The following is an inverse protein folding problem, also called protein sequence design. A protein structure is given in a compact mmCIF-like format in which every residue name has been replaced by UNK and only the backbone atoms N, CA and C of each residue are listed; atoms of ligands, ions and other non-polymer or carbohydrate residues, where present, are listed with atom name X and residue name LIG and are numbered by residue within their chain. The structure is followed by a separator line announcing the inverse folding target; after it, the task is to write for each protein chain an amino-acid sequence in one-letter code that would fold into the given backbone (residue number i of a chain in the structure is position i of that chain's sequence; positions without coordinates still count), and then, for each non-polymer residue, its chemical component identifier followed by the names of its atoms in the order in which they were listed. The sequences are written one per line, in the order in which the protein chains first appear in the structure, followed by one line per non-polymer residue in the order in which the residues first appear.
data_IF_901956529745
#
_entry.id   IF_901956529745
#
_cell.length_a   1.000
_cell.length_b   1.000
_cell.length_c   1.000
_cell.angle_alpha   90.00
_cell.angle_beta   90.00
_cell.angle_gamma   90.00
#
_symmetry.space_group_name_H-M   'P 1'
#
loop_
_entity.id
_entity.type
_entity.pdbx_description
1 polymer ?
#
# COMPACT_ATOMS: atom_id res chain seq x y z
N UNK A 1 16.22 -15.20 -56.89
CA UNK A 1 16.72 -14.05 -55.82
C UNK A 1 15.23 -12.81 -55.70
N UNK A 2 14.68 -12.92 -54.29
CA UNK A 2 13.38 -12.13 -54.11
C UNK A 2 13.39 -12.19 -52.48
N UNK A 3 13.83 -10.91 -52.04
CA UNK A 3 14.07 -10.96 -50.55
C UNK A 3 12.59 -10.93 -49.87
N UNK A 4 12.52 -12.14 -48.92
CA UNK A 4 11.28 -12.13 -47.82
C UNK A 4 11.87 -11.87 -46.20
N UNK A 5 13.39 -12.25 -46.08
CA UNK A 5 14.33 -11.60 -44.99
C UNK A 5 14.12 -10.34 -44.05
N UNK A 6 13.51 -9.50 -44.85
CA UNK A 6 13.89 -8.06 -43.86
C UNK A 6 12.61 -7.68 -42.87
N UNK A 7 11.48 -8.66 -43.00
CA UNK A 7 10.90 -7.92 -42.27
C UNK A 7 10.13 -8.27 -40.49
N UNK A 8 10.96 -9.60 -40.52
CA UNK A 8 10.89 -10.28 -39.10
C UNK A 8 11.83 -9.79 -38.35
N UNK A 9 12.92 -9.51 -38.84
CA UNK A 9 14.08 -8.59 -37.75
C UNK A 9 13.86 -7.38 -37.31
N UNK A 10 13.04 -6.38 -38.04
CA UNK A 10 12.21 -5.18 -37.66
C UNK A 10 11.43 -5.23 -36.92
N UNK A 11 10.30 -6.19 -36.92
CA UNK A 11 9.53 -6.11 -35.89
C UNK A 11 9.95 -6.61 -34.64
N UNK A 12 11.03 -7.23 -34.05
CA UNK A 12 11.35 -7.90 -33.02
C UNK A 12 12.09 -6.63 -32.59
N UNK A 13 12.99 -5.63 -33.64
CA UNK A 13 13.62 -4.91 -32.85
C UNK A 13 13.10 -3.57 -32.73
N UNK A 14 11.88 -3.92 -33.22
CA UNK A 14 11.13 -2.18 -32.65
C UNK A 14 9.94 -2.71 -31.37
N UNK A 15 9.55 -4.20 -31.32
CA UNK A 15 8.81 -4.41 -29.96
C UNK A 15 10.49 -4.35 -29.19
N UNK A 16 11.73 -5.38 -29.10
CA UNK A 16 12.33 -4.70 -28.25
C UNK A 16 13.10 -3.40 -27.82
N UNK A 17 12.48 -2.34 -28.50
CA UNK A 17 12.93 -0.91 -28.24
C UNK A 17 11.74 -0.02 -27.91
N UNK A 18 10.12 -0.56 -28.19
CA UNK A 18 9.19 -0.04 -27.37
C UNK A 18 9.28 -0.44 -26.10
N UNK A 19 9.22 -1.79 -25.94
CA UNK A 19 9.10 -2.63 -24.67
C UNK A 19 10.60 -1.91 -23.74
N UNK A 20 11.59 -2.12 -24.33
CA UNK A 20 13.30 -1.51 -23.27
C UNK A 20 12.68 -0.08 -23.20
N UNK A 21 12.45 0.87 -24.39
CA UNK A 21 12.45 2.21 -23.88
C UNK A 21 11.40 2.30 -23.07
N UNK A 22 10.32 2.26 -22.56
CA UNK A 22 9.22 1.62 -21.64
C UNK A 22 10.10 1.43 -20.99
N UNK A 23 10.53 0.69 -19.98
CA UNK A 23 11.63 0.08 -19.11
C UNK A 23 12.58 1.15 -18.30
N UNK A 24 13.01 1.92 -19.37
CA UNK A 24 14.18 2.38 -19.28
C UNK A 24 14.21 3.77 -18.64
N UNK A 25 12.73 4.28 -19.01
CA UNK A 25 12.31 6.00 -18.11
C UNK A 25 12.15 5.69 -16.50
N UNK A 26 12.33 4.53 -15.76
CA UNK A 26 12.46 4.21 -14.65
C UNK A 26 13.32 4.95 -13.58
N UNK A 27 14.34 5.38 -14.23
CA UNK A 27 15.34 6.26 -13.42
C UNK A 27 15.10 7.35 -12.37
N UNK A 28 13.42 8.04 -13.00
CA UNK A 28 13.24 8.88 -12.21
C UNK A 28 11.84 9.46 -12.56
N UNK A 29 11.02 9.33 -11.59
CA UNK A 29 9.79 8.81 -11.72
C UNK A 29 8.78 8.88 -10.64
N UNK A 30 7.29 10.04 -10.90
CA UNK A 30 6.57 9.88 -10.12
C UNK A 30 5.36 8.48 -10.71
N UNK A 31 4.89 7.68 -9.85
CA UNK A 31 3.51 7.17 -10.07
C UNK A 31 2.73 7.15 -9.15
N UNK A 32 1.50 6.98 -9.72
CA UNK A 32 0.27 7.03 -9.31
C UNK A 32 -1.11 5.69 -9.35
N UNK A 33 -1.59 5.66 -8.44
CA UNK A 33 -2.80 5.07 -8.60
C UNK A 33 -4.22 5.45 -8.43
N UNK A 34 -4.99 5.09 -9.04
CA UNK A 34 -6.63 6.34 -8.44
C UNK A 34 -7.64 5.06 -7.49
N UNK A 35 -8.43 5.46 -6.84
CA UNK A 35 -9.17 5.05 -6.11
C UNK A 35 -9.54 3.45 -6.51
N UNK A 36 -9.03 2.39 -5.58
CA UNK A 36 -9.43 1.17 -6.54
C UNK A 36 -8.21 0.80 -7.18
N UNK A 37 -7.70 0.79 -8.11
CA UNK A 37 -6.49 0.81 -8.71
C UNK A 37 -5.03 0.37 -7.97
N UNK A 38 -4.72 -0.57 -8.38
CA UNK A 38 -3.21 -0.87 -7.85
C UNK A 38 -2.38 -1.14 -8.91
N UNK A 39 -1.14 -0.89 -8.69
CA UNK A 39 0.13 -1.03 -9.47
C UNK A 39 1.59 -1.49 -9.25
N UNK A 40 2.08 -2.79 -9.93
CA UNK A 40 3.51 -3.11 -10.13
C UNK A 40 4.50 -2.29 -10.54
N UNK A 41 5.25 -1.81 -10.11
CA UNK A 41 6.63 -1.12 -10.69
C UNK A 41 7.94 -1.73 -10.17
N UNK A 42 8.65 -1.93 -11.57
CA UNK A 42 10.45 -2.36 -11.52
C UNK A 42 10.67 -1.27 -11.27
N UNK A 43 11.86 -1.53 -10.50
CA UNK A 43 12.72 -0.10 -10.34
C UNK A 43 14.12 -0.55 -10.51
N UNK A 44 14.76 1.01 -11.43
CA UNK A 44 16.03 0.67 -11.98
C UNK A 44 17.20 0.15 -11.25
N UNK A 45 17.38 -0.59 -10.02
CA UNK A 45 18.04 -0.80 -8.65
C UNK A 45 17.55 -2.13 -8.84
N UNK A 46 16.29 -2.86 -9.33
CA UNK A 46 16.06 -4.00 -9.22
C UNK A 46 14.90 -4.36 -7.87
N UNK A 47 14.84 -3.26 -7.45
CA UNK A 47 13.38 -3.46 -6.17
C UNK A 47 12.13 -3.45 -6.81
N UNK A 48 11.06 -3.90 -6.36
CA UNK A 48 10.28 -3.44 -6.68
C UNK A 48 9.28 -2.66 -5.78
N UNK A 49 8.20 -1.71 -6.45
CA UNK A 49 6.97 -1.27 -5.66
C UNK A 49 5.95 -1.54 -6.06
N UNK A 50 5.11 -1.92 -5.03
CA UNK A 50 3.87 -2.23 -5.36
C UNK A 50 2.74 -1.22 -4.95
N UNK A 51 2.28 -0.23 -5.23
CA UNK A 51 1.27 1.04 -5.38
C UNK A 51 -0.07 0.24 -4.66
N UNK A 52 -1.07 0.41 -3.24
CA UNK A 52 -2.20 0.67 -3.39
C UNK A 52 -3.38 1.59 -3.71
N UNK A 53 -4.70 1.37 -3.58
CA UNK A 53 -5.39 2.42 -3.44
C UNK A 53 -4.69 3.89 -4.14
N UNK A 54 -5.38 4.94 -4.42
CA UNK A 54 -5.06 6.22 -3.94
C UNK A 54 -3.71 6.45 -3.53
N UNK A 55 -2.51 6.12 -4.42
CA UNK A 55 -1.76 6.09 -3.75
C UNK A 55 -0.02 6.95 -4.62
N UNK A 56 0.59 7.97 -4.28
CA UNK A 56 1.39 8.66 -5.12
C UNK A 56 3.26 8.49 -4.39
N UNK A 57 4.05 7.59 -5.23
CA UNK A 57 5.42 7.78 -5.06
C UNK A 57 6.40 8.31 -6.21
N UNK A 58 7.08 9.52 -5.32
CA UNK A 58 8.20 10.19 -6.00
C UNK A 58 9.79 9.06 -6.47
N UNK A 59 10.34 8.58 -7.23
CA UNK A 59 11.47 7.95 -6.62
C UNK A 59 12.66 8.68 -7.27
N UNK A 60 13.61 8.92 -6.42
CA UNK A 60 14.77 9.91 -6.50
C UNK A 60 16.24 9.69 -6.42
N UNK A 61 16.31 8.49 -6.94
CA UNK A 61 17.99 7.51 -6.98
C UNK A 61 19.04 8.61 -7.41
N UNK A 62 19.76 8.63 -6.69
CA UNK A 62 21.35 8.82 -6.33
C UNK A 62 22.22 8.37 -6.34
N UNK A 63 23.85 8.33 -6.85
CA UNK A 63 24.65 7.38 -6.56
C UNK A 63 25.39 7.19 -5.16
N UNK A 64 24.58 7.80 -4.16
CA UNK A 64 24.72 7.83 -2.85
C UNK A 64 23.89 7.43 -2.20
N UNK A 65 22.50 7.44 -3.12
CA UNK A 65 21.14 7.42 -2.29
C UNK A 65 20.11 6.38 -3.10
N UNK A 66 18.88 5.87 -2.49
CA UNK A 66 17.89 5.02 -3.19
C UNK A 66 16.78 5.67 -2.74
N UNK A 67 16.26 6.95 -2.64
CA UNK A 67 15.45 7.67 -1.79
C UNK A 67 13.71 7.88 -2.68
N UNK A 68 12.86 6.94 -1.92
CA UNK A 68 11.38 6.92 -2.63
C UNK A 68 10.93 8.02 -1.19
N UNK A 69 9.90 8.99 -1.92
CA UNK A 69 8.72 9.98 -1.53
C UNK A 69 7.59 9.31 -1.47
N UNK A 70 7.08 8.93 -0.73
CA UNK A 70 5.66 8.23 -0.23
C UNK A 70 4.33 9.83 0.25
N UNK A 71 3.97 10.41 -1.04
CA UNK A 71 3.61 11.73 -1.08
C UNK A 71 1.99 10.99 -0.04
N UNK A 72 1.42 10.07 -0.42
CA UNK A 72 0.02 9.75 -0.28
C UNK A 72 -0.23 8.43 -0.08
N UNK A 73 -0.94 7.81 0.23
CA UNK A 73 -1.81 6.31 0.17
C UNK A 73 -0.89 5.48 1.15
N UNK A 74 -0.77 3.86 -0.13
CA UNK A 74 0.18 2.76 1.01
C UNK A 74 1.06 2.24 -0.23
N UNK A 75 2.51 1.97 0.13
CA UNK A 75 3.09 0.68 -0.69
C UNK A 75 3.69 -0.21 0.00
N UNK A 76 4.04 -1.03 -0.80
CA UNK A 76 4.99 -2.45 -0.57
C UNK A 76 6.01 -2.66 -1.17
N UNK A 77 7.56 -2.61 -0.43
CA UNK A 77 8.41 -2.28 -1.46
C UNK A 77 8.87 -3.85 -1.09
N UNK A 78 10.01 -4.23 -2.30
CA UNK A 78 10.27 -5.34 -2.15
C UNK A 78 11.73 -4.95 -2.58
N UNK A 79 13.12 -4.94 -1.48
CA UNK A 79 13.72 -4.23 -1.26
C UNK A 79 15.21 -4.89 -2.13
N UNK A 80 15.64 -4.74 -3.43
CA UNK A 80 17.00 -5.74 -3.82
C UNK A 80 18.11 -4.97 -2.62
N UNK A 81 18.88 -5.96 -1.79
CA UNK A 81 20.23 -5.86 -1.48
C UNK A 81 21.23 -5.13 -1.94
N UNK A 82 21.60 -4.50 -1.09
CA UNK A 82 22.80 -3.29 -1.58
C UNK A 82 23.26 -2.48 -0.63
N UNK A 83 24.33 -3.25 -0.03
CA UNK A 83 25.12 -2.03 1.71
C UNK A 83 25.20 -0.81 1.20
N UNK A 84 25.77 -0.43 0.31
CA UNK A 84 26.74 0.04 -0.45
C UNK A 84 25.68 1.87 -0.53
N UNK A 85 24.45 1.47 -0.71
CA UNK A 85 23.45 2.62 -1.19
C UNK A 85 22.29 2.34 -0.23
N UNK A 86 22.00 2.94 0.63
CA UNK A 86 20.48 2.32 1.53
C UNK A 86 19.44 3.06 0.88
N UNK A 87 18.60 2.02 1.04
CA UNK A 87 17.01 2.13 0.17
C UNK A 87 16.37 3.02 1.23
N UNK A 88 15.82 4.35 1.31
CA UNK A 88 15.41 4.98 1.94
C UNK A 88 13.62 5.52 1.79
N UNK A 89 12.68 4.94 2.43
CA UNK A 89 11.04 5.63 2.01
C UNK A 89 10.97 7.06 2.95
N UNK A 90 10.92 8.19 2.88
CA UNK A 90 10.08 9.19 3.41
C UNK A 90 9.12 9.23 3.24
N UNK A 91 7.91 9.22 4.36
CA UNK A 91 6.66 9.85 4.38
C UNK A 91 6.05 10.02 5.50
N UNK A 92 5.40 11.56 5.03
CA UNK A 92 5.51 12.97 5.86
C UNK A 92 6.77 12.71 7.07
N UNK A 93 6.16 12.79 8.17
CA UNK A 93 7.14 13.44 9.32
C UNK A 93 8.12 11.92 9.43
N UNK A 94 8.40 10.78 9.05
CA UNK A 94 9.04 9.88 8.89
C UNK A 94 9.89 9.02 7.75
N UNK A 95 11.30 8.84 8.19
CA UNK A 95 11.69 7.84 7.22
C UNK A 95 12.02 6.60 7.96
N UNK A 96 12.18 5.33 6.74
CA UNK A 96 12.26 4.44 6.76
C UNK A 96 13.37 3.70 5.93
N UNK A 97 14.47 3.32 6.66
CA UNK A 97 16.03 2.63 5.83
C UNK A 97 15.92 1.20 5.94
N UNK A 98 15.90 0.94 4.37
CA UNK A 98 16.12 -0.95 4.63
C UNK A 98 17.67 -0.73 4.03
N UNK A 99 18.04 -2.11 4.08
CA UNK A 99 19.32 -3.19 3.58
C UNK A 99 19.11 -4.22 2.21
N UNK A 100 17.33 -4.60 2.76
CA UNK A 100 17.23 -6.10 1.62
C UNK A 100 16.07 -6.73 2.78
N UNK A 101 15.14 -5.76 2.47
CA UNK A 101 14.02 -6.24 3.39
C UNK A 101 12.83 -6.25 2.75
N UNK A 102 11.69 -6.79 2.53
CA UNK A 102 10.29 -6.82 2.35
C UNK A 102 9.59 -5.86 3.25
N UNK A 103 8.75 -4.57 2.88
CA UNK A 103 8.30 -3.91 4.28
C UNK A 103 7.09 -3.17 3.58
N UNK A 104 6.07 -2.61 4.29
CA UNK A 104 4.80 -1.96 3.67
C UNK A 104 4.92 -0.58 4.68
N UNK A 105 4.83 0.36 4.44
CA UNK A 105 5.03 1.85 4.31
C UNK A 105 3.03 2.50 4.03
N UNK A 106 2.14 3.09 4.90
CA UNK A 106 1.55 3.66 4.75
C UNK A 106 1.39 4.95 5.41
N UNK A 107 0.47 6.18 4.50
CA UNK A 107 0.35 7.02 5.07
C UNK A 107 -0.87 7.78 5.07
N UNK A 108 -1.57 7.75 5.99
CA UNK A 108 -2.55 8.48 6.64
C UNK A 108 -2.81 9.88 7.28
N UNK A 109 -2.59 10.59 6.33
CA UNK A 109 -2.78 12.26 6.85
C UNK A 109 -1.26 12.68 7.22
N UNK A 110 -1.22 12.91 8.96
CA UNK A 110 0.22 12.66 9.83
C UNK A 110 0.49 11.51 10.39
N UNK A 111 -0.11 10.68 10.43
CA UNK A 111 0.18 9.14 10.69
C UNK A 111 1.12 8.49 9.75
N UNK A 112 2.01 7.67 9.68
CA UNK A 112 2.96 6.90 9.48
C UNK A 112 2.66 5.27 9.86
N UNK A 113 2.76 4.44 9.01
CA UNK A 113 2.28 2.82 9.67
C UNK A 113 3.47 2.41 8.53
N UNK A 114 4.03 1.65 9.31
CA UNK A 114 4.96 0.75 8.67
C UNK A 114 4.89 -0.82 9.23
N UNK A 115 4.51 -1.45 7.95
CA UNK A 115 4.74 -2.95 8.93
C UNK A 115 6.14 -4.10 8.54
N UNK A 116 6.50 -4.71 8.81
CA UNK A 116 8.02 -5.27 8.39
C UNK A 116 7.57 -6.59 8.24
N UNK A 117 7.38 -7.26 6.78
CA UNK A 117 7.58 -8.69 6.25
C UNK A 117 8.95 -9.17 6.85
N UNK A 118 9.80 -9.09 6.46
CA UNK A 118 10.98 -9.57 5.92
C UNK A 118 11.83 -8.78 5.93
N UNK A 119 13.18 -9.03 6.81
CA UNK A 119 13.91 -8.80 7.34
C UNK A 119 14.67 -7.59 8.43
N UNK A 120 14.85 -6.45 8.37
CA UNK A 120 15.36 -5.50 9.35
C UNK A 120 15.30 -4.05 8.51
N UNK A 121 14.44 -3.53 9.09
CA UNK A 121 13.83 -1.77 8.81
C UNK A 121 14.21 -0.98 10.26
N UNK A 122 15.29 0.30 9.98
CA UNK A 122 15.03 1.27 10.60
C UNK A 122 14.04 2.54 9.89
N UNK A 123 13.14 2.50 11.51
CA UNK A 123 12.16 3.92 11.31
C UNK A 123 12.95 4.99 11.85
N UNK A 124 12.45 6.19 11.79
CA UNK A 124 12.94 7.65 12.13
C UNK A 124 11.89 8.46 11.85
N UNK A 125 11.77 9.40 12.75
CA UNK A 125 10.50 10.36 12.92
C UNK A 125 10.71 11.76 13.70
N UNK A 126 10.24 12.54 13.39
CA UNK A 126 10.43 13.87 14.58
C UNK A 126 9.87 13.15 15.77
N UNK A 127 8.88 12.81 15.89
CA UNK A 127 8.46 12.38 16.85
C UNK A 127 9.02 10.91 18.27
N UNK A 128 10.84 10.67 17.24
CA UNK A 128 11.04 9.57 17.71
C UNK A 128 12.38 10.30 18.59
N UNK A 129 13.07 9.90 19.34
CA UNK A 129 13.86 10.16 20.21
C UNK A 129 15.18 10.02 19.45
N UNK A 130 14.79 8.89 19.18
CA UNK A 130 16.02 7.98 18.80
C UNK A 130 15.19 6.57 17.68
N UNK A 131 16.39 6.64 16.59
CA UNK A 131 15.58 5.60 15.48
C UNK A 131 14.81 4.10 16.38
N UNK A 132 13.78 3.74 15.89
CA UNK A 132 13.68 1.98 16.30
C UNK A 132 13.71 1.03 14.98
N UNK A 133 14.71 -0.18 15.44
CA UNK A 133 14.83 -0.78 14.47
C UNK A 133 13.23 -1.73 14.82
N UNK A 134 12.75 -2.69 13.59
CA UNK A 134 11.78 -3.46 13.71
C UNK A 134 12.49 -4.90 12.97
N UNK A 135 11.40 -5.73 13.89
CA UNK A 135 11.45 -6.84 13.60
C UNK A 135 10.51 -7.56 12.33
N UNK A 136 10.45 -8.63 11.78
CA UNK A 136 9.26 -8.91 10.59
C UNK A 136 8.45 -9.36 11.58
N UNK A 137 6.79 -9.27 11.19
CA UNK A 137 5.89 -9.60 12.13
C UNK A 137 5.45 -7.97 12.96
N UNK A 138 6.39 -7.05 12.73
CA UNK A 138 5.87 -6.24 13.68
C UNK A 138 5.44 -4.74 12.76
N UNK A 139 4.52 -3.88 13.32
CA UNK A 139 3.73 -2.98 13.03
C UNK A 139 3.94 -1.79 14.13
N UNK A 140 4.95 -1.18 13.08
CA UNK A 140 4.88 0.45 13.97
C UNK A 140 4.72 1.67 13.14
N UNK A 141 3.25 2.43 14.19
CA UNK A 141 2.65 3.73 13.39
C UNK A 141 3.77 4.91 14.37
N UNK A 142 3.64 5.64 13.35
CA UNK A 142 4.72 6.77 14.02
C UNK A 142 3.58 8.29 13.89
N UNK A 143 3.21 9.39 14.31
CA UNK A 143 2.50 9.85 14.95
C UNK A 143 3.13 11.22 15.48
N UNK A 144 2.25 12.40 15.42
CA UNK A 144 3.39 13.47 15.74
C UNK A 144 3.06 13.53 16.96
N UNK A 145 2.69 12.57 17.89
CA UNK A 145 2.79 12.52 19.67
C UNK A 145 3.84 11.15 20.14
N UNK A 146 4.32 10.68 18.98
CA UNK A 146 5.26 9.77 18.99
C UNK A 146 4.74 8.31 18.10
N UNK A 147 5.75 7.43 18.39
CA UNK A 147 5.43 5.89 17.81
C UNK A 147 5.24 5.11 18.81
N UNK A 148 4.30 3.84 18.10
CA UNK A 148 3.94 2.56 19.28
C UNK A 148 4.17 1.14 18.21
N UNK A 149 5.28 0.43 18.40
CA UNK A 149 5.24 -0.66 18.00
C UNK A 149 4.76 -1.72 18.25
N UNK A 150 3.82 -2.74 17.84
CA UNK A 150 3.41 -3.43 18.38
C UNK A 150 3.49 -4.62 17.15
N UNK A 151 3.02 -6.01 17.77
CA UNK A 151 3.00 -7.36 16.95
C UNK A 151 1.88 -7.35 16.07
N UNK A 152 1.92 -8.06 14.76
CA UNK A 152 0.76 -7.90 13.78
C UNK A 152 1.13 -9.08 12.98
N UNK A 153 -0.57 -9.58 12.34
CA UNK A 153 -0.68 -10.45 11.17
C UNK A 153 -0.32 -10.23 10.41
N UNK A 154 1.32 -10.47 9.76
CA UNK A 154 1.49 -9.73 8.30
C UNK A 154 0.64 -10.52 6.81
N UNK A 155 0.24 -11.71 7.08
CA UNK A 155 -0.72 -11.87 5.67
C UNK A 155 -1.91 -11.77 5.88
N UNK A 156 -2.81 -10.91 7.07
CA UNK A 156 -3.61 -10.01 7.38
C UNK A 156 -3.03 -8.47 6.79
N UNK A 157 -2.25 -8.44 6.96
CA UNK A 157 -1.78 -6.55 6.61
C UNK A 157 -1.16 -6.61 5.52
N UNK A 158 -0.89 -7.69 4.68
CA UNK A 158 -0.30 -7.86 3.53
C UNK A 158 -1.32 -8.13 2.44
N UNK A 159 -2.62 -8.61 2.83
CA UNK A 159 -3.70 -9.22 1.64
C UNK A 159 -4.23 -8.08 0.88
N UNK A 160 -3.93 -7.18 0.68
CA UNK A 160 -4.06 -6.03 -0.01
C UNK A 160 -3.45 -6.07 -1.77
N UNK A 161 -2.13 -6.80 -1.24
CA UNK A 161 -1.52 -6.97 -2.57
C UNK A 161 -1.86 -7.99 -3.46
N UNK A 162 -2.83 -8.76 -2.95
CA UNK A 162 -3.20 -9.95 -3.47
C UNK A 162 -5.16 -9.53 -3.79
N UNK A 163 -5.53 -8.08 -3.59
CA UNK A 163 -6.53 -7.61 -4.02
C UNK A 163 -7.57 -8.53 -2.93
N UNK A 164 -6.88 -8.23 -1.66
CA UNK A 164 -8.22 -8.47 -0.71
C UNK A 164 -7.65 -7.53 0.42
N UNK A 165 -8.90 -7.93 1.38
CA UNK A 165 -8.77 -7.18 2.98
C UNK A 165 -9.19 -8.08 3.72
N UNK A 166 -8.33 -8.50 4.71
CA UNK A 166 -8.77 -9.39 5.87
C UNK A 166 -9.00 -8.45 7.03
N UNK A 167 -9.99 -9.02 7.76
CA UNK A 167 -9.82 -8.66 9.06
C UNK A 167 -9.67 -9.78 10.35
N UNK A 168 -9.31 -9.68 11.15
CA UNK A 168 -9.08 -10.13 12.55
C UNK A 168 -9.09 -9.53 13.58
N UNK A 169 -10.14 -9.89 14.12
CA UNK A 169 -10.50 -8.97 15.30
C UNK A 169 -10.67 -7.93 15.50
N UNK A 170 -10.74 -7.23 14.14
CA UNK A 170 -10.41 -5.68 13.97
C UNK A 170 -11.82 -4.81 13.96
N UNK A 171 -12.19 -4.03 14.64
CA UNK A 171 -13.26 -2.91 15.24
C UNK A 171 -13.58 -2.27 13.53
N UNK A 172 -14.96 -2.39 13.95
CA UNK A 172 -16.45 -2.38 12.65
C UNK A 172 -15.56 -1.06 12.50
N UNK A 173 -15.57 0.15 12.73
CA UNK A 173 -14.36 1.31 12.10
C UNK A 173 -14.12 1.31 11.71
N UNK A 174 -13.00 0.63 11.92
CA UNK A 174 -11.34 0.25 11.47
C UNK A 174 -11.72 -0.43 10.21
N UNK A 175 -12.93 -1.22 10.14
CA UNK A 175 -12.75 -2.10 8.68
C UNK A 175 -13.57 -1.21 7.83
N UNK A 176 -14.48 -0.17 8.54
CA UNK A 176 -15.26 0.36 7.23
C UNK A 176 -14.24 1.51 7.24
N UNK A 177 -13.12 2.12 7.93
CA UNK A 177 -12.51 3.10 7.24
C UNK A 177 -10.91 2.47 6.17
N UNK A 178 -11.31 1.28 6.21
CA UNK A 178 -10.20 0.68 5.36
C UNK A 178 -11.23 0.27 4.00
N UNK A 179 -11.95 -0.70 4.12
CA UNK A 179 -13.10 -1.22 3.35
C UNK A 179 -13.37 0.80 2.11
N UNK A 180 -13.68 1.72 3.06
CA UNK A 180 -14.01 2.76 2.21
C UNK A 180 -12.36 3.66 1.39
N UNK A 181 -11.10 2.64 1.69
CA UNK A 181 -10.20 3.64 0.83
C UNK A 181 -10.36 3.05 -0.50
N UNK A 182 -11.12 1.78 -1.07
CA UNK A 182 -11.27 1.09 -2.09
C UNK A 182 -13.02 2.11 -2.86
N UNK A 183 -13.35 2.42 -2.24
CA UNK A 183 -14.65 2.98 -2.44
C UNK A 183 -14.96 4.47 -2.93
N UNK A 184 -15.39 4.95 -4.09
CA UNK A 184 -16.10 6.33 -4.86
C UNK A 184 -17.07 6.65 -4.07
N UNK A 185 -17.94 5.46 -3.64
CA UNK A 185 -19.34 5.45 -2.85
C UNK A 185 -19.39 5.16 -1.43
N UNK A 186 -18.97 5.52 -0.31
CA UNK A 186 -18.98 5.18 0.71
C UNK A 186 -19.54 4.07 1.67
N UNK A 187 -19.54 3.49 2.53
CA UNK A 187 -20.00 2.83 4.02
C UNK A 187 -20.04 3.66 4.90
N UNK A 188 -20.71 3.97 5.86
CA UNK A 188 -20.92 5.11 6.96
C UNK A 188 -21.65 3.91 7.81
N UNK A 189 -21.45 4.56 9.29
CA UNK A 189 -22.10 3.91 10.80
C UNK A 189 -22.40 4.96 10.81
N UNK A 190 -24.11 4.52 11.01
CA UNK A 190 -25.59 5.23 11.21
C UNK A 190 -24.99 5.28 13.35
N UNK A 191 -26.38 6.69 13.51
CA UNK A 191 -25.54 6.78 15.02
C UNK A 191 -26.14 5.57 15.87
N UNK A 192 -25.36 5.46 17.02
CA UNK A 192 -25.42 4.53 18.01
C UNK A 192 -25.02 2.92 17.67
N UNK A 193 -24.71 2.69 16.42
CA UNK A 193 -23.94 1.37 15.70
C UNK A 193 -22.29 1.43 16.93
N UNK A 194 -22.68 0.33 17.35
CA UNK A 194 -20.81 0.68 18.14
C UNK A 194 -19.84 0.15 17.02
N UNK A 195 -18.78 1.10 16.75
CA UNK A 195 -17.50 1.28 15.91
C UNK A 195 -16.40 -0.21 16.69
N UNK A 196 -17.09 -0.41 17.80
CA UNK A 196 -16.20 -1.08 18.64
C UNK A 196 -16.24 -2.96 18.14
N UNK A 197 -17.27 -3.08 17.69
CA UNK A 197 -18.31 -4.79 17.31
C UNK A 197 -16.51 -5.45 16.17
N UNK A 198 -16.23 -6.44 16.92
CA UNK A 198 -15.32 -7.18 16.21
C UNK A 198 -15.77 -7.77 14.76
N UNK A 199 -15.35 -7.25 13.78
CA UNK A 199 -15.58 -7.74 12.17
C UNK A 199 -14.08 -8.81 12.01
N UNK A 200 -14.27 -10.27 11.36
CA UNK A 200 -13.52 -10.93 10.69
C UNK A 200 -14.06 -11.32 9.76
N UNK A 201 -13.59 -11.55 8.87
CA UNK A 201 -13.61 -11.73 7.62
C UNK A 201 -13.11 -11.63 6.28
N UNK A 202 -12.64 -12.27 4.69
CA UNK A 202 -11.80 -11.62 3.75
C UNK A 202 -12.91 -11.35 2.84
N UNK A 203 -12.76 -10.34 2.42
CA UNK A 203 -12.78 -9.48 1.24
C UNK A 203 -12.43 -9.36 0.38
N UNK A 204 -13.12 -9.03 -0.92
CA UNK A 204 -12.53 -8.42 -2.35
C UNK A 204 -11.79 -6.66 -1.97
N UNK A 205 -11.07 -6.13 -2.57
CA UNK A 205 -10.56 -5.62 -2.07
C UNK A 205 -12.04 -4.15 -3.65
N UNK A 206 -12.27 -3.28 -2.48
CA UNK A 206 -13.84 -2.66 -3.67
C UNK A 206 -15.06 -3.38 -3.43
N UNK A 207 -15.41 -4.39 -3.06
CA UNK A 207 -16.52 -4.95 -3.20
C UNK A 207 -17.08 -4.33 -2.20
N UNK A 208 -17.86 -3.83 -1.80
CA UNK A 208 -18.97 -2.76 -1.16
C UNK A 208 -19.81 -3.98 -0.51
N UNK A 209 -20.74 -4.23 -1.67
CA UNK A 209 -21.91 -5.20 -1.49
C UNK A 209 -21.58 -6.70 -0.60
N UNK A 210 -20.62 -7.46 -0.84
CA UNK A 210 -20.09 -7.89 -0.25
C UNK A 210 -19.93 -7.94 1.53
N UNK A 211 -19.35 -6.52 1.82
CA UNK A 211 -19.20 -6.34 2.96
C UNK A 211 -19.96 -5.91 3.92
N UNK A 212 -20.96 -5.10 3.02
CA UNK A 212 -22.14 -4.78 3.50
C UNK A 212 -23.59 -5.83 3.81
N UNK A 213 -23.67 -6.94 2.72
CA UNK A 213 -23.77 -7.98 3.41
C UNK A 213 -23.50 -8.80 4.27
N UNK A 214 -22.42 -8.79 4.42
CA UNK A 214 -21.76 -9.69 5.78
C UNK A 214 -22.09 -8.69 7.08
N UNK A 215 -22.13 -7.73 7.13
CA UNK A 215 -22.24 -6.43 8.01
C UNK A 215 -23.37 -7.02 8.34
N UNK A 216 -24.94 -6.71 7.63
CA UNK A 216 -26.02 -7.26 8.22
C UNK A 216 -26.19 -8.80 8.72
N UNK A 217 -25.94 -9.59 8.17
CA UNK A 217 -25.95 -10.75 8.41
C UNK A 217 -25.49 -11.57 9.75
N UNK A 218 -23.88 -11.16 9.69
CA UNK A 218 -23.42 -11.52 11.06
C UNK A 218 -23.40 -10.36 12.42
N UNK A 219 -23.53 -8.97 12.33
CA UNK A 219 -23.62 -7.96 12.99
C UNK A 219 -25.05 -7.62 13.19
N UNK A 220 -26.16 -7.84 12.73
CA UNK A 220 -27.49 -7.77 12.46
C UNK A 220 -27.63 -6.23 11.79
N UNK A 221 -26.55 -5.27 11.38
CA UNK A 221 -27.18 -4.42 10.45
C UNK A 221 -27.70 -3.81 9.52
N UNK A 222 -28.76 -2.76 9.81
CA UNK A 222 -29.55 -2.90 8.90
C UNK A 222 -29.06 -1.49 7.66
N UNK A 223 -28.62 -2.18 6.27
CA UNK A 223 -27.91 -0.72 5.20
C UNK A 223 -28.99 -0.01 4.70
N UNK A 224 -28.90 1.27 4.90
CA UNK A 224 -29.88 2.21 4.41
C UNK A 224 -29.27 2.97 3.15
N UNK A 225 -29.16 2.97 1.73
CA UNK A 225 -29.02 3.45 0.65
C UNK A 225 -29.45 5.28 0.84
N UNK A 226 -28.34 5.96 0.60
CA UNK A 226 -28.42 7.74 0.78
C UNK A 226 -28.70 7.68 -0.25
N UNK A 227 -29.02 8.98 -0.83
CA UNK A 227 -29.47 9.97 -2.20
C UNK A 227 -28.02 10.05 -3.03
N UNK A 228 -26.97 10.30 -1.84
CA UNK A 228 -25.49 10.82 -2.46
C UNK A 228 -24.95 9.45 -3.21
N UNK A 229 -25.31 8.01 -2.67
CA UNK A 229 -25.17 7.04 -3.39
C UNK A 229 -24.54 6.22 -2.33
N UNK A 230 -24.04 6.83 -1.09
CA UNK A 230 -23.57 6.45 0.40
C UNK A 230 -24.61 5.07 0.40
N UNK A 231 -23.21 4.14 1.58
CA UNK A 231 -24.74 2.88 2.22
C UNK A 231 -24.68 3.48 3.74
N UNK A 232 -25.74 3.47 4.36
CA UNK A 232 -25.20 3.88 6.02
C UNK A 232 -25.75 2.33 6.68
N UNK A 233 -24.98 1.78 7.62
CA UNK A 233 -25.31 1.19 8.24
C UNK A 233 -25.80 1.24 9.12
N UNK A 234 -27.35 0.90 10.17
CA UNK A 234 -27.75 0.98 10.93
C UNK A 234 -27.97 0.35 12.16
N UNK A 235 -28.46 0.35 13.58
CA UNK A 235 -28.73 -0.58 14.02
C UNK A 235 -29.99 -1.09 14.24
#
# INVERSE_FOLDING_TARGET
MGPVAGVLAAGVLAAALIYGGWTWSAARGTYETGVGEQQLVQLADGSSVRLDTDSRVRVRFTDGRRLIELERGQAMFTVAPNPTRPFVVQAGGAAVTALGTVFDVRRDGGEVRVVLVSGVVQVEGASLATPTRMQAGQETRVTPRGALSRPVDVAAASSWTEGRLTFIDAPLGDAVAEVNRYLSRPVVLGDGVDAGMAVNGVFRAGDREAFVAAASGALGLKPANQSDGTVRLDG
#
